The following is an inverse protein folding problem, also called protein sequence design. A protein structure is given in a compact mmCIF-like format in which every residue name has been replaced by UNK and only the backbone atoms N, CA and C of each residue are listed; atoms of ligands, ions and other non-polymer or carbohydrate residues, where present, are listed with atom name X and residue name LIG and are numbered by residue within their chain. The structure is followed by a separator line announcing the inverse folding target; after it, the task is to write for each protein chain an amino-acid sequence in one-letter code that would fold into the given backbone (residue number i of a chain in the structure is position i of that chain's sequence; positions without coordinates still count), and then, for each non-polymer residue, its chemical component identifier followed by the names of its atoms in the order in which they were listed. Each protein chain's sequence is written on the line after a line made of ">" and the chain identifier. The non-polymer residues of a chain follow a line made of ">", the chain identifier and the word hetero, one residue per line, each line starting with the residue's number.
data_IF_942297882388
#
_entry.id   IF_942297882388
#
_cell.length_a   1.000
_cell.length_b   1.000
_cell.length_c   1.000
_cell.angle_alpha   90.00
_cell.angle_beta   90.00
_cell.angle_gamma   90.00
#
_symmetry.space_group_name_H-M   'P 1'
#
loop_
_entity.id
_entity.type
_entity.pdbx_description
1 polymer ?
#
# COMPACT_ATOMS: atom_id res chain seq x y z
N UNK A 1 29.95 -2.77 -73.75
CA UNK A 1 29.29 -3.21 -72.49
C UNK A 1 29.12 -1.56 -71.68
N UNK A 2 28.40 -1.55 -71.28
CA UNK A 2 27.81 -0.12 -70.75
C UNK A 2 28.87 -0.55 -69.20
N UNK A 3 29.40 0.33 -68.99
CA UNK A 3 29.94 0.23 -67.63
C UNK A 3 28.96 1.09 -66.67
N UNK A 4 28.32 0.56 -65.87
CA UNK A 4 27.21 1.57 -65.05
C UNK A 4 28.35 2.31 -63.77
N UNK A 5 28.89 3.36 -64.03
CA UNK A 5 29.64 4.53 -63.17
C UNK A 5 28.50 4.46 -61.81
N UNK A 6 28.20 4.02 -60.54
CA UNK A 6 27.81 4.55 -59.74
C UNK A 6 27.96 5.66 -59.19
N UNK A 7 27.56 7.16 -59.33
CA UNK A 7 27.06 8.02 -58.68
C UNK A 7 27.88 8.08 -57.44
N UNK A 8 28.50 9.31 -57.30
CA UNK A 8 29.68 9.80 -55.94
C UNK A 8 28.66 10.15 -54.67
N UNK A 9 27.26 10.28 -55.02
CA UNK A 9 26.13 11.02 -54.16
C UNK A 9 25.34 9.78 -53.77
N UNK A 10 25.59 8.44 -54.10
CA UNK A 10 25.42 6.91 -53.07
C UNK A 10 26.03 6.89 -52.04
N UNK A 11 27.56 7.31 -52.33
CA UNK A 11 28.43 7.00 -51.07
C UNK A 11 27.80 7.64 -49.45
N UNK A 12 27.46 9.14 -49.85
CA UNK A 12 27.14 9.65 -48.60
C UNK A 12 26.10 9.43 -47.53
N UNK A 13 25.12 8.44 -48.08
CA UNK A 13 23.88 8.14 -47.20
C UNK A 13 23.98 7.03 -46.41
N UNK A 14 25.19 6.54 -46.27
CA UNK A 14 24.99 5.48 -45.53
C UNK A 14 25.62 5.92 -44.22
N UNK A 15 26.76 6.85 -43.96
CA UNK A 15 27.26 7.26 -42.61
C UNK A 15 26.87 8.11 -41.73
N UNK A 16 25.57 7.82 -41.81
CA UNK A 16 24.50 8.72 -40.92
C UNK A 16 23.62 7.77 -39.91
N UNK A 17 23.36 6.49 -39.77
CA UNK A 17 22.48 5.64 -39.50
C UNK A 17 23.03 5.19 -38.25
N UNK A 18 24.21 5.08 -37.62
CA UNK A 18 24.74 4.53 -36.38
C UNK A 18 25.52 5.28 -35.05
N UNK A 19 24.46 6.42 -35.29
CA UNK A 19 24.87 7.58 -34.08
C UNK A 19 23.53 7.63 -32.87
N UNK A 20 22.39 6.89 -33.45
CA UNK A 20 21.01 6.93 -33.11
C UNK A 20 20.37 5.82 -31.76
N UNK A 21 21.96 5.63 -31.21
CA UNK A 21 21.25 3.92 -30.00
C UNK A 21 22.18 4.04 -29.34
N UNK A 22 21.57 5.05 -28.45
CA UNK A 22 22.91 5.36 -26.91
C UNK A 22 22.16 6.28 -25.90
N UNK A 23 20.70 6.12 -26.00
CA UNK A 23 20.69 7.38 -24.85
C UNK A 23 19.44 6.53 -24.22
N UNK A 24 19.28 4.90 -24.16
CA UNK A 24 18.64 4.34 -23.03
C UNK A 24 18.62 4.99 -21.43
N UNK A 25 18.31 6.28 -21.20
CA UNK A 25 18.43 6.45 -19.68
C UNK A 25 17.54 5.27 -19.10
N UNK A 26 17.87 4.63 -18.55
CA UNK A 26 17.16 3.62 -17.81
C UNK A 26 16.67 4.54 -16.55
N UNK A 27 15.65 4.77 -16.34
CA UNK A 27 15.14 5.76 -15.11
C UNK A 27 14.71 4.69 -14.59
N UNK A 28 15.93 3.97 -13.51
CA UNK A 28 15.45 3.68 -12.19
C UNK A 28 14.54 4.24 -11.85
N UNK A 29 13.44 3.60 -11.32
CA UNK A 29 12.53 4.10 -10.10
C UNK A 29 13.74 4.25 -9.10
N UNK A 30 14.00 5.66 -8.59
CA UNK A 30 14.78 5.87 -7.67
C UNK A 30 13.56 5.84 -5.92
N UNK A 31 13.80 4.64 -5.62
CA UNK A 31 13.03 3.92 -4.31
C UNK A 31 12.71 5.22 -3.41
N UNK A 32 11.89 6.16 -3.44
CA UNK A 32 11.58 7.56 -2.35
C UNK A 32 11.33 6.71 -1.25
N UNK A 33 12.18 6.51 -0.20
CA UNK A 33 11.45 6.49 1.25
C UNK A 33 10.30 7.35 1.32
N UNK A 34 9.84 6.70 2.11
CA UNK A 34 8.34 7.75 2.02
C UNK A 34 8.72 8.92 2.96
N UNK A 35 8.14 10.07 2.68
CA UNK A 35 7.79 11.19 3.35
C UNK A 35 6.93 10.83 4.66
N UNK A 36 7.28 11.91 5.89
CA UNK A 36 6.36 11.88 6.68
C UNK A 36 4.70 12.34 6.45
N UNK A 37 4.61 12.95 5.30
CA UNK A 37 3.38 13.12 4.80
C UNK A 37 2.93 12.08 4.62
N UNK A 38 3.95 11.24 3.57
CA UNK A 38 2.90 9.97 3.16
C UNK A 38 2.28 9.13 3.82
N UNK A 39 3.44 8.82 5.10
CA UNK A 39 3.15 7.98 6.35
C UNK A 39 2.13 8.51 7.22
N UNK A 40 1.72 9.67 7.21
CA UNK A 40 0.14 10.67 7.87
C UNK A 40 -0.65 10.51 6.74
N UNK A 41 -0.50 10.02 5.56
CA UNK A 41 -1.77 9.72 4.56
C UNK A 41 -2.28 8.75 4.63
N UNK A 42 -0.58 7.46 4.79
CA UNK A 42 -1.29 6.09 5.09
C UNK A 42 -1.87 6.02 6.27
N UNK A 43 -1.28 6.46 7.27
CA UNK A 43 -2.27 6.47 8.57
C UNK A 43 -3.89 6.60 8.89
N UNK A 44 -3.98 7.58 8.09
CA UNK A 44 -5.48 8.17 7.88
C UNK A 44 -6.21 7.02 7.22
N UNK A 45 -5.72 6.76 6.10
CA UNK A 45 -6.00 5.94 5.44
C UNK A 45 -6.85 4.38 5.80
N UNK A 46 -5.74 3.92 6.82
CA UNK A 46 -5.85 2.56 7.33
C UNK A 46 -6.59 3.37 8.42
N UNK A 47 -6.90 3.97 9.54
CA UNK A 47 -8.27 4.63 10.34
C UNK A 47 -9.05 4.44 9.70
N UNK A 48 -9.65 5.15 8.49
CA UNK A 48 -10.76 5.45 7.70
C UNK A 48 -11.63 4.28 6.95
N UNK A 49 -10.45 2.92 6.77
CA UNK A 49 -10.70 1.81 5.89
C UNK A 49 -10.99 0.93 7.56
N UNK A 50 -10.49 0.58 9.07
CA UNK A 50 -10.94 0.20 9.30
C UNK A 50 -11.83 -0.11 10.85
N UNK A 51 -12.17 1.67 10.30
CA UNK A 51 -13.51 2.55 11.06
C UNK A 51 -14.52 2.10 10.10
N UNK A 52 -14.83 2.13 8.66
CA UNK A 52 -15.66 2.10 7.97
C UNK A 52 -16.12 0.53 8.13
N UNK A 53 -15.16 -0.57 8.18
CA UNK A 53 -15.26 -1.71 8.06
C UNK A 53 -15.76 -2.57 9.58
N UNK A 54 -15.78 -1.49 10.41
CA UNK A 54 -15.86 -1.99 11.87
C UNK A 54 -17.63 -2.22 12.14
N UNK A 55 -17.46 -3.25 13.11
CA UNK A 55 -19.53 -3.20 13.11
C UNK A 55 -19.94 -2.93 14.43
N UNK A 56 -18.78 -2.01 15.49
CA UNK A 56 -19.34 -1.40 16.19
C UNK A 56 -19.69 0.03 16.00
N UNK A 57 -20.41 0.39 17.09
CA UNK A 57 -21.42 1.51 17.30
C UNK A 57 -20.19 2.41 17.51
N UNK A 58 -20.39 3.45 17.04
CA UNK A 58 -19.00 4.67 17.45
C UNK A 58 -18.45 4.27 17.51
N UNK A 59 -17.67 3.78 16.46
CA UNK A 59 -16.45 2.95 16.06
C UNK A 59 -15.43 3.97 15.75
N UNK A 60 -14.13 3.61 16.66
CA UNK A 60 -13.04 4.64 15.92
C UNK A 60 -11.31 3.96 16.36
N UNK A 61 -10.28 4.57 15.60
CA UNK A 61 -9.31 3.99 15.69
C UNK A 61 -8.49 4.32 17.25
N UNK A 62 -8.15 3.18 17.53
CA UNK A 62 -7.49 3.39 19.45
C UNK A 62 -5.68 3.31 19.15
N UNK A 63 -5.26 3.89 19.55
CA UNK A 63 -3.78 3.78 19.38
C UNK A 63 -2.89 4.20 17.78
N UNK A 64 -1.63 3.82 18.02
CA UNK A 64 -1.15 4.01 16.30
C UNK A 64 -1.47 2.54 15.80
N UNK A 65 -1.60 2.65 14.29
CA UNK A 65 -1.49 1.55 13.80
C UNK A 65 -0.03 1.17 13.90
N UNK A 66 -0.21 -0.16 13.78
CA UNK A 66 1.21 -1.36 13.49
C UNK A 66 1.55 -2.14 12.50
N UNK A 67 2.45 -0.93 11.78
CA UNK A 67 3.38 -1.52 10.49
C UNK A 67 4.34 -3.31 10.43
N UNK A 68 3.62 -4.17 10.07
CA UNK A 68 4.32 -5.42 9.57
C UNK A 68 5.41 -5.08 8.42
N UNK A 69 6.07 -5.85 8.05
CA UNK A 69 6.96 -5.98 7.19
C UNK A 69 6.32 -5.69 5.62
N UNK A 70 6.84 -5.48 4.83
CA UNK A 70 6.89 -5.22 3.31
C UNK A 70 6.30 -6.61 2.78
N UNK A 71 6.67 -7.65 3.00
CA UNK A 71 6.75 -8.68 2.75
C UNK A 71 5.43 -9.44 3.15
N UNK A 72 4.66 -9.16 4.35
CA UNK A 72 3.90 -9.24 4.71
C UNK A 72 2.67 -8.54 4.40
N UNK A 73 2.35 -6.96 4.02
CA UNK A 73 1.88 -6.33 3.44
C UNK A 73 0.64 -5.78 4.12
N UNK A 74 0.64 -5.85 5.76
CA UNK A 74 -0.33 -5.52 6.62
C UNK A 74 -0.27 -4.78 7.48
N UNK A 75 -1.06 -3.94 7.91
CA UNK A 75 -0.75 -2.85 8.58
C UNK A 75 -2.45 -3.24 9.90
N UNK A 76 -1.65 -3.34 10.91
CA UNK A 76 -2.91 -3.76 11.94
C UNK A 76 -3.11 -2.41 13.02
N UNK A 77 -4.52 -2.53 13.16
CA UNK A 77 -4.69 -1.20 14.22
C UNK A 77 -6.52 -1.90 15.41
N UNK A 78 -6.07 -1.58 15.95
CA UNK A 78 -7.26 -1.75 16.91
C UNK A 78 -8.48 -0.74 16.53
N UNK A 79 -9.77 -1.15 17.30
CA UNK A 79 -10.80 -0.43 16.91
C UNK A 79 -11.63 -0.15 17.99
N UNK A 80 -12.40 0.87 18.91
CA UNK A 80 -12.88 0.74 19.99
C UNK A 80 -14.12 1.25 19.45
N UNK A 81 -15.48 0.95 20.35
CA UNK A 81 -16.42 1.28 19.96
C UNK A 81 -17.35 0.27 21.42
N UNK A 82 -18.73 0.23 20.66
CA UNK A 82 -19.45 -0.20 21.43
C UNK A 82 -20.53 -1.69 20.59
N UNK A 83 -21.14 -2.16 21.45
CA UNK A 83 -21.58 -3.41 20.52
C UNK A 83 -23.24 -3.20 20.18
N UNK A 84 -23.77 -3.13 18.78
CA UNK A 84 -24.71 -2.26 18.03
C UNK A 84 -26.02 -3.10 18.83
N UNK A 85 -25.70 -4.37 19.11
CA UNK A 85 -27.21 -5.56 19.45
C UNK A 85 -26.56 -6.90 20.13
N UNK A 86 -27.74 -7.42 20.42
CA UNK A 86 -27.50 -8.64 21.80
C UNK A 86 -27.17 -8.42 22.71
N UNK A 87 -27.01 -9.87 23.63
CA UNK A 87 -26.98 -9.09 24.90
C UNK A 87 -25.83 -8.55 25.55
N UNK A 88 -24.78 -8.21 24.60
CA UNK A 88 -23.84 -7.23 24.83
C UNK A 88 -24.12 -5.78 24.18
N UNK A 89 -25.03 -5.50 23.94
CA UNK A 89 -25.38 -3.79 23.86
C UNK A 89 -24.95 -2.58 24.46
N UNK A 90 -24.65 -2.16 23.92
CA UNK A 90 -24.01 -0.54 24.42
C UNK A 90 -22.78 -0.92 25.03
N UNK A 91 -22.12 -2.22 25.80
CA UNK A 91 -20.82 -2.47 26.14
C UNK A 91 -19.80 -2.09 25.37
N UNK A 92 -18.62 -1.84 25.90
CA UNK A 92 -17.43 -1.65 25.46
C UNK A 92 -17.19 -2.93 24.44
N UNK A 93 -16.44 -2.40 23.25
CA UNK A 93 -15.82 -3.65 22.75
C UNK A 93 -14.73 -2.83 21.95
N UNK A 94 -13.87 -3.94 21.27
CA UNK A 94 -12.67 -4.09 20.65
C UNK A 94 -12.56 -5.32 19.62
N UNK A 95 -12.05 -4.09 18.55
CA UNK A 95 -11.84 -5.27 17.23
C UNK A 95 -10.50 -5.05 16.64
N UNK A 96 -9.78 -5.84 16.55
CA UNK A 96 -8.91 -6.06 15.52
C UNK A 96 -9.22 -5.69 14.43
N UNK A 97 -8.52 -4.77 13.71
CA UNK A 97 -8.29 -4.54 12.12
C UNK A 97 -6.72 -5.08 11.47
N UNK A 98 -7.04 -5.65 10.25
CA UNK A 98 -5.73 -5.56 9.47
C UNK A 98 -6.64 -4.89 8.21
N UNK A 99 -5.50 -3.89 7.81
CA UNK A 99 -5.47 -3.36 6.79
C UNK A 99 -4.33 -4.01 5.63
N UNK A 100 -4.73 -4.55 4.40
CA UNK A 100 -3.87 -4.92 2.75
C UNK A 100 -3.76 -3.83 2.42
N UNK A 101 -2.50 -3.70 2.50
CA UNK A 101 -1.89 -2.37 2.25
C UNK A 101 -2.05 -2.81 0.02
N UNK A 102 -2.02 -3.89 -0.23
CA UNK A 102 -1.99 -4.20 -1.65
C UNK A 102 -3.46 -4.60 -2.18
N UNK A 103 -4.37 -5.00 -1.54
CA UNK A 103 -6.00 -4.71 -2.04
C UNK A 103 -6.64 -3.37 -1.47
N UNK A 104 -6.05 -2.68 -0.72
CA UNK A 104 -6.22 -1.19 0.44
C UNK A 104 -7.73 -1.89 1.23
N UNK A 105 -8.09 -2.83 1.28
CA UNK A 105 -8.81 -3.73 2.22
C UNK A 105 -8.62 -3.87 3.70
N UNK A 106 -9.71 -3.56 4.09
CA UNK A 106 -9.90 -4.13 5.95
C UNK A 106 -10.60 -4.87 6.34
N UNK A 107 -10.25 -5.65 7.05
CA UNK A 107 -10.85 -6.68 7.99
C UNK A 107 -10.95 -6.69 9.06
N UNK A 108 -11.99 -6.72 10.00
CA UNK A 108 -12.15 -6.84 11.30
C UNK A 108 -12.50 -7.73 11.99
N UNK A 109 -12.32 -8.34 13.23
CA UNK A 109 -12.45 -9.74 14.09
C UNK A 109 -12.86 -8.98 15.40
N UNK A 110 -13.42 -9.12 16.63
CA UNK A 110 -13.27 -9.29 18.02
C UNK A 110 -11.96 -9.41 18.65
N UNK A 111 -11.79 -8.43 19.57
CA UNK A 111 -10.02 -8.26 20.00
C UNK A 111 -10.38 -8.15 21.59
N UNK A 112 -11.63 -8.25 22.37
CA UNK A 112 -11.95 -8.29 23.79
C UNK A 112 -11.41 -9.33 24.34
N UNK A 113 -10.96 -10.80 23.38
CA UNK A 113 -10.12 -11.75 24.11
C UNK A 113 -8.70 -11.35 24.99
N UNK A 114 -8.13 -10.66 23.88
CA UNK A 114 -6.82 -10.12 23.69
C UNK A 114 -6.27 -9.47 25.03
N UNK A 115 -7.89 -8.61 25.71
CA UNK A 115 -7.10 -7.87 26.78
C UNK A 115 -8.02 -8.24 28.66
N UNK A 116 -8.80 -9.59 28.07
CA UNK A 116 -8.97 -10.17 29.30
C UNK A 116 -7.36 -10.75 29.96
N UNK A 117 -7.60 -10.52 31.51
CA UNK A 117 -6.16 -10.90 32.48
C UNK A 117 -6.68 -12.72 31.96
N UNK A 118 -4.98 -13.03 31.67
CA UNK A 118 -4.69 -14.17 32.04
C UNK A 118 -5.70 -14.86 33.20
N UNK A 119 -6.05 -15.72 33.46
CA UNK A 119 -6.28 -16.26 34.63
C UNK A 119 -5.22 -17.11 35.10
N UNK A 120 -4.42 -17.10 36.01
CA UNK A 120 -3.54 -18.15 36.34
C UNK A 120 -3.83 -18.96 37.00
N UNK A 121 -3.63 -20.32 36.42
CA UNK A 121 -3.95 -21.33 36.88
C UNK A 121 -3.25 -21.62 38.80
#
# INVERSE_FOLDING_TARGET
>A
MPTSSLSRRQRRALGVVCFALGAAFACSPTARAATPQAWAAHEREVAAACVAASTLQGARAAGQPIEFDDSTGITALLVTGRHAAGHLDGRRARELCLFDKRSRKAAVTPADALFTPLSRP
#
